data_IF_586413253294
#
_entry.id   IF_586413253294
#
_cell.length_a   1.000
_cell.length_b   1.000
_cell.length_c   1.000
_cell.angle_alpha   90.00
_cell.angle_beta   90.00
_cell.angle_gamma   90.00
#
_symmetry.space_group_name_H-M   'P 1'
#
loop_
_entity.id
_entity.type
_entity.pdbx_description
1 polymer ?
#
# COMPACT_ATOMS: atom_id res chain seq x y z
N UNK A 1 -9.88 -4.78 23.03
CA UNK A 1 -10.65 -5.97 24.52
C UNK A 1 -12.15 -5.22 24.27
N UNK A 2 -12.59 -6.15 24.30
CA UNK A 2 -14.06 -5.81 23.64
C UNK A 2 -14.80 -4.81 24.36
N UNK A 3 -15.19 -3.50 23.93
CA UNK A 3 -15.67 -2.52 24.67
C UNK A 3 -17.72 -2.84 24.76
N UNK A 4 -17.72 -2.92 25.90
CA UNK A 4 -19.26 -3.57 26.37
C UNK A 4 -20.16 -4.29 25.86
N UNK A 5 -18.66 -5.77 25.96
CA UNK A 5 -19.18 -6.82 25.46
C UNK A 5 -19.18 -6.82 23.91
N UNK A 6 -18.95 -5.65 22.95
CA UNK A 6 -18.91 -6.13 21.71
C UNK A 6 -17.52 -5.94 21.04
N UNK A 7 -17.37 -7.17 20.06
CA UNK A 7 -16.08 -7.05 19.33
C UNK A 7 -15.79 -6.02 18.04
N UNK A 8 -14.62 -5.24 18.14
CA UNK A 8 -14.84 -4.37 16.78
C UNK A 8 -13.75 -4.57 15.93
N UNK A 9 -13.89 -4.88 14.66
CA UNK A 9 -12.76 -5.48 13.84
C UNK A 9 -12.68 -3.84 12.45
N UNK A 10 -11.79 -3.56 12.34
CA UNK A 10 -11.00 -2.88 11.62
C UNK A 10 -10.47 -3.18 10.38
N UNK A 11 -11.20 -2.85 9.12
CA UNK A 11 -10.54 -3.63 8.66
C UNK A 11 -9.93 -2.63 7.43
N UNK A 12 -9.87 -1.34 7.70
CA UNK A 12 -8.63 -0.47 7.02
C UNK A 12 -7.67 0.50 7.75
N UNK A 13 -7.23 -0.48 8.80
CA UNK A 13 -6.11 0.08 9.60
C UNK A 13 -4.57 0.45 8.52
N UNK A 14 -4.51 1.59 8.81
CA UNK A 14 -2.88 1.97 7.73
C UNK A 14 -1.53 1.91 8.81
N UNK A 15 -0.65 1.35 8.06
CA UNK A 15 0.57 2.08 8.62
C UNK A 15 1.09 2.79 7.87
N UNK A 16 2.08 3.08 8.39
CA UNK A 16 3.27 4.14 7.50
C UNK A 16 4.51 3.60 7.49
N UNK A 17 4.84 3.10 6.32
CA UNK A 17 6.12 2.26 6.13
C UNK A 17 7.42 2.95 6.36
N UNK A 18 8.38 2.54 7.49
CA UNK A 18 9.84 3.53 8.09
C UNK A 18 10.47 3.15 6.69
N UNK A 19 11.35 4.40 6.59
CA UNK A 19 12.26 4.77 5.58
C UNK A 19 13.17 3.46 4.75
N UNK A 20 13.82 2.61 5.92
CA UNK A 20 14.14 1.39 5.73
C UNK A 20 13.86 0.20 5.55
N UNK A 21 12.34 0.50 4.94
CA UNK A 21 12.15 -0.95 4.49
C UNK A 21 12.64 -1.38 3.25
N UNK A 22 12.57 -0.23 2.40
CA UNK A 22 13.10 -1.30 1.03
C UNK A 22 14.91 -1.33 1.08
N UNK A 23 15.18 -1.11 2.01
CA UNK A 23 17.21 -1.46 2.82
C UNK A 23 17.02 -2.61 3.26
N UNK A 24 15.97 -3.29 3.89
CA UNK A 24 15.82 -4.33 4.79
C UNK A 24 15.66 -5.62 4.11
N UNK A 25 14.29 -4.99 3.32
CA UNK A 25 13.72 -6.08 3.07
C UNK A 25 13.57 -6.27 1.41
N UNK A 26 13.69 -5.64 0.69
CA UNK A 26 14.03 -6.03 -0.59
C UNK A 26 15.53 -6.53 -1.04
N UNK A 27 15.33 -7.72 -1.96
CA UNK A 27 16.42 -7.81 -2.61
C UNK A 27 17.47 -7.52 -3.29
N UNK A 28 18.41 -7.62 -3.05
CA UNK A 28 19.75 -6.37 -3.06
C UNK A 28 19.90 -6.38 -4.09
N UNK A 29 20.00 -7.03 -5.20
CA UNK A 29 19.68 -6.73 -6.92
C UNK A 29 18.60 -5.30 -7.55
N UNK A 30 17.85 -5.42 -6.38
CA UNK A 30 16.60 -4.30 -6.82
C UNK A 30 17.35 -2.68 -6.16
N UNK A 31 18.14 -2.91 -4.85
CA UNK A 31 17.81 -1.48 -3.69
C UNK A 31 18.24 -0.42 -4.54
N UNK A 32 18.96 -0.54 -5.29
CA UNK A 32 19.75 0.88 -6.45
C UNK A 32 18.44 1.43 -7.31
N UNK A 33 17.26 0.57 -7.24
CA UNK A 33 16.01 0.92 -8.28
C UNK A 33 15.59 2.38 -7.23
N UNK A 34 15.18 1.95 -6.10
CA UNK A 34 15.06 3.08 -5.19
C UNK A 34 16.31 3.81 -4.58
N UNK A 35 15.34 5.24 -5.45
CA UNK A 35 16.21 6.32 -4.87
C UNK A 35 15.53 7.64 -4.04
N UNK A 36 16.50 8.47 -3.75
CA UNK A 36 15.62 9.67 -2.85
C UNK A 36 16.35 11.05 -4.04
N UNK A 37 15.86 11.67 -4.28
CA UNK A 37 15.48 13.00 -4.84
C UNK A 37 15.39 14.31 -4.21
N UNK A 38 15.60 15.25 -4.38
CA UNK A 38 15.03 16.68 -3.60
C UNK A 38 13.84 17.30 -4.80
N UNK A 39 12.62 17.27 -3.95
CA UNK A 39 11.51 18.36 -4.84
C UNK A 39 11.89 19.82 -5.03
N UNK A 40 10.89 20.46 -5.65
CA UNK A 40 11.26 21.86 -5.75
C UNK A 40 11.09 22.74 -4.88
N UNK A 41 10.61 22.39 -3.66
CA UNK A 41 11.05 22.90 -2.25
C UNK A 41 11.85 22.16 -1.14
N UNK A 42 12.54 21.73 -1.76
CA UNK A 42 13.93 21.09 -1.42
C UNK A 42 13.61 19.59 -0.52
N UNK A 43 12.72 19.09 -0.39
CA UNK A 43 12.38 18.26 0.27
C UNK A 43 12.88 16.83 -0.17
N UNK A 44 13.35 16.03 0.30
CA UNK A 44 13.63 14.07 -0.36
C UNK A 44 12.42 13.66 -0.28
N UNK A 45 12.32 13.24 -1.52
CA UNK A 45 11.37 12.52 -2.31
C UNK A 45 12.14 10.91 -1.96
N UNK A 46 11.10 9.74 -2.36
CA UNK A 46 11.11 8.34 -2.71
C UNK A 46 11.42 8.16 -4.32
N UNK A 47 12.14 7.78 -5.19
CA UNK A 47 11.79 7.72 -6.79
C UNK A 47 11.91 6.12 -6.84
N UNK A 48 11.03 5.77 -7.73
CA UNK A 48 11.17 4.15 -8.39
C UNK A 48 11.66 4.33 -9.91
N UNK A 49 13.26 3.98 -10.46
CA UNK A 49 13.01 4.72 -12.27
C UNK A 49 13.00 5.69 -12.36
N UNK A 50 12.97 6.82 -12.11
CA UNK A 50 13.16 8.36 -11.81
C UNK A 50 11.44 8.39 -12.05
N UNK A 51 10.77 7.71 -11.31
CA UNK A 51 9.47 8.03 -11.26
C UNK A 51 9.15 9.07 -9.82
N UNK A 52 9.11 9.66 -9.53
CA UNK A 52 8.83 10.53 -8.06
C UNK A 52 7.90 10.22 -7.36
N UNK A 53 7.48 9.68 -5.92
CA UNK A 53 6.07 9.16 -5.19
C UNK A 53 6.38 10.32 -4.02
N UNK A 54 5.13 10.57 -3.79
CA UNK A 54 3.54 10.24 -4.30
C UNK A 54 3.60 11.11 -5.86
N UNK A 55 3.27 10.23 -7.04
CA UNK A 55 3.30 10.70 -8.27
C UNK A 55 2.46 12.36 -8.27
N UNK A 56 2.74 13.07 -9.28
CA UNK A 56 2.26 14.40 -9.22
C UNK A 56 2.30 15.43 -8.38
N UNK A 57 3.18 14.86 -7.11
CA UNK A 57 3.59 16.04 -6.13
C UNK A 57 4.17 17.26 -6.86
N UNK A 58 4.66 17.72 -7.88
CA UNK A 58 5.45 18.73 -8.68
C UNK A 58 4.15 19.80 -8.89
N UNK A 59 2.63 19.16 -8.98
CA UNK A 59 1.88 19.91 -9.62
C UNK A 59 1.47 21.21 -8.62
N UNK A 60 0.84 21.99 -8.98
CA UNK A 60 0.98 23.43 -7.80
C UNK A 60 -0.63 22.93 -7.26
N UNK A 61 -1.30 22.21 -8.08
CA UNK A 61 -2.66 21.82 -7.45
C UNK A 61 -2.85 20.95 -6.21
N UNK A 62 -1.89 19.77 -6.91
CA UNK A 62 -1.34 18.78 -5.81
C UNK A 62 -0.52 19.64 -4.42
N UNK A 63 0.39 20.04 -4.72
CA UNK A 63 1.26 20.41 -3.70
C UNK A 63 0.35 21.70 -2.66
N UNK A 64 -0.79 22.47 -3.03
CA UNK A 64 -2.06 22.90 -2.35
C UNK A 64 -2.62 21.70 -1.70
N UNK A 65 -3.10 21.13 -2.32
CA UNK A 65 -3.78 19.75 -1.83
C UNK A 65 -3.13 18.69 -0.88
N UNK A 66 -2.14 18.85 -0.31
CA UNK A 66 -1.25 18.13 0.02
C UNK A 66 -0.37 18.88 1.43
N UNK A 67 -0.32 20.25 1.22
CA UNK A 67 0.06 20.96 1.96
C UNK A 67 -1.13 21.31 2.68
N UNK A 68 -2.01 20.75 2.74
CA UNK A 68 -3.18 20.91 4.37
C UNK A 68 -3.19 19.11 4.89
N UNK A 69 -2.58 18.64 4.60
CA UNK A 69 -2.29 17.36 5.19
C UNK A 69 -0.81 17.66 6.03
N UNK A 70 0.20 18.01 5.18
CA UNK A 70 1.69 18.15 5.79
C UNK A 70 1.58 19.27 6.98
N UNK A 71 0.68 20.15 7.33
CA UNK A 71 0.41 21.30 7.94
C UNK A 71 -0.38 20.80 9.49
N UNK A 72 -0.71 19.37 9.55
CA UNK A 72 -1.21 19.00 9.90
C UNK A 72 -0.45 18.45 11.75
N UNK A 73 -0.78 18.83 12.88
CA UNK A 73 -0.25 18.70 13.94
C UNK A 73 0.33 17.01 14.19
N UNK A 74 1.56 16.36 14.14
CA UNK A 74 1.86 14.98 14.14
C UNK A 74 2.46 14.51 12.77
N UNK A 75 2.46 15.24 11.81
CA UNK A 75 2.57 14.85 10.44
C UNK A 75 4.52 14.02 10.52
N UNK A 76 5.00 15.12 11.48
CA UNK A 76 6.63 14.89 11.73
C UNK A 76 6.63 13.13 12.19
N UNK A 77 5.78 12.85 13.02
CA UNK A 77 5.96 11.14 13.28
C UNK A 77 5.71 10.63 12.28
N UNK A 78 5.11 10.76 10.78
CA UNK A 78 4.80 9.94 9.71
C UNK A 78 6.05 9.76 8.37
N UNK A 79 7.14 10.47 9.05
CA UNK A 79 8.04 10.32 8.41
C UNK A 79 9.03 9.57 8.98
N UNK A 80 9.04 8.99 10.16
CA UNK A 80 10.02 7.94 10.59
C UNK A 80 8.93 6.41 10.81
N UNK A 81 7.62 6.46 10.41
CA UNK A 81 6.92 5.05 9.78
C UNK A 81 6.42 5.22 11.21
N UNK A 82 5.11 3.93 11.13
CA UNK A 82 4.70 3.91 12.84
C UNK A 82 4.69 2.80 13.19
N UNK A 83 5.40 2.96 14.72
CA UNK A 83 5.89 1.60 15.35
C UNK A 83 4.47 1.19 15.93
N UNK A 84 4.39 -0.41 15.89
CA UNK A 84 3.77 -1.19 16.35
C UNK A 84 3.08 -1.01 17.24
N UNK A 85 3.72 -0.89 18.76
CA UNK A 85 3.08 -0.20 19.85
C UNK A 85 2.43 0.81 19.91
N UNK A 86 2.84 2.05 19.01
CA UNK A 86 1.73 2.85 18.95
C UNK A 86 -0.09 2.32 17.91
N UNK A 87 0.55 1.88 17.28
CA UNK A 87 -1.03 1.32 16.75
C UNK A 87 -1.76 0.46 17.62
N UNK A 88 -1.31 -0.44 18.54
CA UNK A 88 -1.75 -1.17 19.91
C UNK A 88 -2.36 -0.37 21.04
N UNK A 89 -1.35 0.29 20.80
CA UNK A 89 -2.44 1.65 21.75
C UNK A 89 -3.62 2.44 21.42
N UNK A 90 -3.42 2.99 20.06
CA UNK A 90 -4.17 3.46 19.33
C UNK A 90 -5.74 2.45 19.72
N UNK A 91 -5.56 1.36 18.90
CA UNK A 91 -6.73 0.22 18.67
C UNK A 91 -7.16 0.34 20.75
N UNK A 92 -6.22 0.04 21.73
CA UNK A 92 -6.90 -0.15 22.49
C UNK A 92 -7.54 1.52 23.24
N UNK A 93 -7.23 2.37 23.02
CA UNK A 93 -8.33 3.42 22.55
C UNK A 93 -9.47 4.07 22.60
N UNK A 94 -9.27 3.53 20.99
CA UNK A 94 -10.15 3.23 19.78
C UNK A 94 -11.25 1.94 20.62
N UNK A 95 -10.86 0.97 21.16
CA UNK A 95 -11.67 -0.15 21.73
C UNK A 95 -11.70 -0.99 20.47
N UNK A 96 -10.51 -1.66 19.78
CA UNK A 96 -10.74 -1.89 17.93
C UNK A 96 -9.75 -3.36 19.01
N UNK A 97 -10.68 -4.19 18.56
CA UNK A 97 -10.05 -5.73 18.73
C UNK A 97 -8.94 -6.30 17.97
N UNK A 98 -9.63 -6.38 16.82
CA UNK A 98 -8.74 -7.10 15.75
C UNK A 98 -8.70 -5.84 14.27
N UNK A 99 -7.29 -5.74 14.13
CA UNK A 99 -7.31 -4.94 12.80
C UNK A 99 -6.54 -5.41 11.67
N UNK A 100 -6.98 -4.82 10.61
CA UNK A 100 -6.34 -5.36 9.03
C UNK A 100 -5.48 -3.98 8.36
N UNK A 101 -4.20 -4.51 8.74
CA UNK A 101 -3.30 -3.53 8.19
C UNK A 101 -2.61 -3.29 6.65
N UNK A 102 -3.35 -2.41 6.37
CA UNK A 102 -2.82 -1.68 5.34
C UNK A 102 -1.63 -0.69 4.87
N UNK A 103 -0.67 -0.93 3.58
CA UNK A 103 -0.04 -0.03 3.42
C UNK A 103 -0.26 1.60 3.24
N UNK A 104 0.65 2.42 3.65
CA UNK A 104 0.08 3.70 3.00
C UNK A 104 1.10 4.37 1.50
N UNK A 105 2.33 4.04 1.85
CA UNK A 105 2.98 4.11 0.70
C UNK A 105 3.59 3.31 -0.32
N UNK A 106 3.39 1.96 0.42
CA UNK A 106 4.29 0.58 -0.02
C UNK A 106 3.43 0.55 -1.89
N UNK A 107 2.49 1.02 -2.08
CA UNK A 107 1.95 0.61 -3.59
C UNK A 107 1.88 1.84 -4.68
N UNK A 108 2.53 3.33 -3.93
CA UNK A 108 2.50 4.03 -4.99
C UNK A 108 4.11 3.83 -5.72
N UNK A 109 4.59 2.61 -5.07
CA UNK A 109 5.72 2.17 -5.55
C UNK A 109 5.73 1.11 -6.45
N UNK A 110 4.89 0.05 -5.91
CA UNK A 110 4.88 -0.70 -7.28
C UNK A 110 3.52 -1.11 -7.91
N UNK A 111 2.90 -0.11 -7.80
CA UNK A 111 1.61 0.08 -9.12
C UNK A 111 1.96 0.93 -10.04
N UNK A 112 3.10 0.89 -10.46
CA UNK A 112 3.48 2.11 -11.67
C UNK A 112 3.58 1.07 -12.91
N UNK A 113 3.13 1.73 -13.66
CA UNK A 113 3.24 1.23 -15.17
C UNK A 113 4.23 1.46 -16.06
N UNK A 114 4.59 0.05 -16.79
CA UNK A 114 6.02 0.09 -17.41
C UNK A 114 6.83 -0.56 -15.92
N UNK A 115 6.93 -0.51 -15.09
CA UNK A 115 7.84 -0.84 -14.21
C UNK A 115 8.41 -2.44 -14.57
N UNK A 116 9.42 -2.84 -14.22
CA UNK A 116 10.08 -3.99 -14.32
C UNK A 116 9.35 -5.14 -13.81
N UNK A 117 8.68 -6.43 -14.09
CA UNK A 117 7.62 -7.12 -13.43
C UNK A 117 8.00 -7.63 -12.11
N UNK A 118 9.65 -8.49 -12.77
CA UNK A 118 10.70 -8.87 -11.27
C UNK A 118 10.91 -7.64 -10.32
N UNK A 119 10.79 -6.54 -10.18
CA UNK A 119 10.98 -5.55 -9.42
C UNK A 119 9.86 -4.96 -8.58
N UNK A 120 8.65 -4.92 -9.46
CA UNK A 120 7.09 -4.92 -9.08
C UNK A 120 7.02 -6.41 -8.11
N UNK A 121 7.68 -7.62 -8.47
CA UNK A 121 7.34 -8.77 -7.33
C UNK A 121 8.04 -8.98 -6.49
N UNK A 122 9.57 -8.28 -6.13
CA UNK A 122 10.44 -8.32 -5.41
C UNK A 122 9.87 -6.91 -4.18
N UNK A 123 9.40 -5.57 -4.63
CA UNK A 123 8.96 -4.78 -4.15
C UNK A 123 7.81 -5.39 -3.18
N UNK A 124 6.81 -6.12 -3.86
CA UNK A 124 5.33 -6.56 -3.04
C UNK A 124 5.50 -7.60 -1.96
N UNK A 125 7.11 -8.68 -2.30
CA UNK A 125 7.47 -9.45 -1.51
C UNK A 125 8.30 -9.14 -0.16
N UNK A 126 8.80 -7.90 -0.29
CA UNK A 126 9.69 -6.81 0.83
C UNK A 126 8.59 -6.43 1.53
N UNK A 127 7.49 -5.89 0.55
CA UNK A 127 6.32 -5.49 1.99
C UNK A 127 5.34 -6.20 2.70
N UNK A 128 5.18 -7.65 1.59
CA UNK A 128 4.66 -8.46 2.40
C UNK A 128 5.59 -8.98 3.55
N UNK A 129 6.62 -9.47 3.65
CA UNK A 129 7.69 -9.68 4.59
C UNK A 129 7.63 -8.83 5.81
N UNK A 130 7.64 -7.62 5.20
CA UNK A 130 8.10 -5.97 6.49
C UNK A 130 6.42 -6.09 7.49
N UNK A 131 5.40 -6.32 6.66
CA UNK A 131 3.77 -6.19 7.38
C UNK A 131 3.64 -7.70 8.38
N UNK A 132 4.37 -8.37 7.58
CA UNK A 132 3.89 -10.04 8.66
C UNK A 132 4.69 -9.48 10.12
N UNK A 133 6.31 -9.40 9.76
CA UNK A 133 6.93 -9.21 10.99
C UNK A 133 6.78 -7.84 11.75
N UNK A 134 5.76 -7.07 11.23
CA UNK A 134 5.36 -5.93 11.99
C UNK A 134 3.93 -6.81 12.82
N UNK A 135 3.32 -7.41 12.15
CA UNK A 135 2.00 -7.88 12.66
C UNK A 135 2.62 -9.15 13.95
N UNK A 136 3.56 -9.78 13.99
CA UNK A 136 3.90 -10.80 14.46
C UNK A 136 4.36 -10.31 16.09
N UNK A 137 4.23 -8.60 16.34
CA UNK A 137 4.05 -7.89 17.87
C UNK A 137 2.72 -8.67 18.69
N UNK A 138 1.87 -9.03 18.09
CA UNK A 138 0.14 -9.17 18.17
C UNK A 138 -0.47 -9.86 17.53
N UNK A 139 0.10 -11.25 16.86
CA UNK A 139 -0.73 -11.68 15.63
C UNK A 139 -1.90 -12.10 16.01
N UNK A 140 -2.63 -11.87 17.05
CA UNK A 140 -3.61 -12.23 17.56
C UNK A 140 -4.88 -10.70 17.12
N UNK A 141 -3.99 -9.68 17.18
CA UNK A 141 -4.74 -8.35 16.94
C UNK A 141 -4.85 -7.70 15.19
N UNK A 142 -3.63 -7.83 15.20
CA UNK A 142 -2.92 -7.55 13.82
C UNK A 142 -2.99 -8.46 12.54
N UNK A 143 -3.70 -8.04 11.79
CA UNK A 143 -3.39 -9.21 10.47
C UNK A 143 -3.60 -8.48 9.34
N UNK A 144 -1.84 -9.32 8.58
CA UNK A 144 -1.37 -8.81 7.12
C UNK A 144 -2.52 -8.76 6.27
N UNK A 145 -1.97 -7.60 5.40
CA UNK A 145 -2.56 -7.85 4.13
C UNK A 145 -1.22 -7.68 3.14
N UNK A 146 -1.98 -8.75 2.11
CA UNK A 146 -0.64 -8.79 1.09
C UNK A 146 -0.55 -8.49 -0.09
N UNK A 147 -0.05 -7.37 -0.75
CA UNK A 147 -0.01 -7.00 -2.18
C UNK A 147 0.38 -7.40 -3.31
N UNK A 148 0.22 -7.70 -4.36
CA UNK A 148 0.52 -8.34 -5.34
C UNK A 148 1.23 -7.57 -6.78
N UNK A 149 2.04 -8.11 -7.48
CA UNK A 149 2.49 -7.43 -8.48
C UNK A 149 1.80 -8.09 -9.87
N UNK A 150 0.41 -6.97 -10.09
CA UNK A 150 -0.12 -6.74 -11.50
C UNK A 150 0.64 -6.78 -12.71
N UNK A 151 2.11 -6.55 -12.98
CA UNK A 151 2.74 -6.16 -13.79
C UNK A 151 2.62 -7.59 -14.90
N UNK A 152 2.64 -8.48 -13.97
CA UNK A 152 2.74 -9.96 -14.57
C UNK A 152 1.82 -10.94 -13.74
N UNK A 153 1.14 -11.52 -14.66
CA UNK A 153 0.01 -12.41 -13.96
C UNK A 153 0.44 -13.58 -13.19
N UNK A 154 1.86 -14.58 -13.67
CA UNK A 154 2.44 -15.41 -13.03
C UNK A 154 3.11 -15.63 -12.06
N UNK A 155 3.72 -13.89 -12.01
CA UNK A 155 4.12 -13.39 -10.49
C UNK A 155 3.35 -12.98 -9.41
N UNK A 156 2.17 -12.38 -10.12
CA UNK A 156 0.99 -12.10 -9.31
C UNK A 156 0.49 -13.06 -8.50
N UNK A 157 -0.04 -14.48 -9.22
CA UNK A 157 0.14 -15.83 -8.68
C UNK A 157 1.03 -16.17 -7.55
N UNK A 158 2.31 -16.39 -7.74
CA UNK A 158 3.14 -16.74 -7.26
C UNK A 158 3.09 -16.14 -6.03
N UNK A 159 3.03 -14.65 -6.21
CA UNK A 159 3.13 -13.91 -4.72
C UNK A 159 1.83 -14.24 -3.86
N UNK A 160 0.76 -14.10 -4.45
CA UNK A 160 -0.20 -14.54 -3.70
C UNK A 160 -0.23 -15.61 -2.97
N UNK A 161 -0.12 -16.64 -4.13
CA UNK A 161 -0.19 -17.88 -2.99
C UNK A 161 1.11 -17.96 -1.59
N UNK A 162 2.42 -17.34 -1.78
CA UNK A 162 3.01 -16.57 -0.62
C UNK A 162 2.39 -15.86 0.53
N UNK A 163 1.90 -14.94 -0.21
CA UNK A 163 1.67 -14.08 1.46
C UNK A 163 0.21 -14.88 2.08
N UNK A 164 -0.40 -15.76 1.26
CA UNK A 164 -1.15 -16.27 1.77
C UNK A 164 -0.98 -17.28 2.62
N UNK A 165 -0.29 -18.21 2.30
CA UNK A 165 0.19 -19.64 2.90
C UNK A 165 1.46 -19.32 3.81
N UNK A 166 2.22 -18.61 3.54
CA UNK A 166 3.59 -18.83 3.97
C UNK A 166 3.60 -17.58 5.22
N UNK A 167 3.22 -16.66 4.32
CA UNK A 167 3.44 -15.13 5.67
C UNK A 167 1.85 -14.87 6.10
N UNK A 168 0.37 -15.98 6.19
CA UNK A 168 -0.39 -15.51 6.84
C UNK A 168 -1.27 -14.31 6.54
N UNK A 169 -1.23 -13.89 5.48
CA UNK A 169 -2.02 -12.44 4.81
C UNK A 169 -3.68 -13.18 4.86
N UNK A 170 -4.48 -12.60 4.98
CA UNK A 170 -5.91 -12.60 5.18
C UNK A 170 -6.83 -12.03 3.97
N UNK A 171 -6.11 -11.28 3.52
CA UNK A 171 -6.67 -10.60 2.10
C UNK A 171 -5.37 -10.26 1.25
N UNK A 172 -5.91 -9.94 0.20
CA UNK A 172 -4.65 -9.47 -1.07
C UNK A 172 -5.45 -7.94 -1.84
N UNK A 173 -4.60 -7.64 -1.64
CA UNK A 173 -4.72 -5.97 -1.67
C UNK A 173 -4.16 -5.62 -3.37
N UNK A 174 -5.27 -5.70 -4.11
CA UNK A 174 -5.36 -4.49 -5.86
C UNK A 174 -5.39 -3.16 -6.00
N UNK A 175 -5.25 -2.56 -6.62
CA UNK A 175 -5.83 -0.78 -6.83
C UNK A 175 -6.84 -0.70 -7.58
N UNK A 176 -7.41 -0.16 -7.53
CA UNK A 176 -8.77 0.33 -8.36
C UNK A 176 -8.88 1.06 -9.57
N UNK A 177 -7.35 0.81 -9.83
CA UNK A 177 -7.17 1.30 -11.15
C UNK A 177 -6.10 0.16 -12.01
N UNK A 178 -6.38 0.79 -13.67
CA UNK A 178 -5.67 0.16 -14.37
C UNK A 178 -3.96 -0.05 -14.08
N UNK A 179 -3.19 -1.31 -14.74
CA UNK A 179 -1.78 -1.37 -14.35
C UNK A 179 -1.59 -1.99 -15.92
N UNK A 180 -0.50 -0.96 -16.49
CA UNK A 180 -0.43 -1.23 -18.12
C UNK A 180 -1.33 -1.07 -18.50
N UNK A 181 -2.27 -0.55 -18.63
CA UNK A 181 -3.05 0.00 -19.01
C UNK A 181 -4.70 -1.20 -19.27
N UNK A 182 -4.55 -2.03 -18.57
CA UNK A 182 -5.29 -3.12 -18.81
C UNK A 182 -6.56 -3.12 -17.45
N UNK A 183 -7.59 -3.54 -17.44
CA UNK A 183 -8.67 -3.40 -16.69
C UNK A 183 -8.59 -4.66 -15.94
N UNK A 184 -9.37 -4.73 -14.60
CA UNK A 184 -9.06 -5.82 -13.87
C UNK A 184 -10.18 -7.40 -14.36
N UNK A 185 -11.27 -6.58 -15.03
CA UNK A 185 -12.19 -7.71 -15.10
C UNK A 185 -11.62 -8.23 -16.63
N UNK A 186 -10.64 -7.74 -17.11
CA UNK A 186 -9.23 -8.38 -18.28
C UNK A 186 -9.20 -10.22 -17.65
N UNK A 187 -9.95 -11.36 -18.94
CA UNK A 187 -9.25 -12.26 -18.59
C UNK A 187 -7.74 -12.82 -18.06
N UNK A 188 -7.00 -11.77 -18.47
CA UNK A 188 -5.90 -12.12 -17.88
C UNK A 188 -5.81 -12.32 -16.70
N UNK A 189 -6.61 -11.92 -15.52
CA UNK A 189 -6.68 -11.61 -14.40
C UNK A 189 -7.25 -13.38 -14.06
N UNK A 190 -8.17 -13.74 -14.44
CA UNK A 190 -8.66 -14.93 -14.32
C UNK A 190 -7.48 -16.50 -13.48
N UNK A 191 -6.21 -16.59 -13.47
CA UNK A 191 -5.45 -17.09 -12.69
C UNK A 191 -5.44 -16.65 -11.30
N UNK A 192 -5.26 -15.37 -11.12
CA UNK A 192 -5.15 -14.76 -9.81
C UNK A 192 -6.68 -14.82 -9.18
N UNK A 193 -7.89 -14.84 -9.79
CA UNK A 193 -9.24 -15.05 -8.92
C UNK A 193 -9.26 -16.74 -9.03
N UNK A 194 -8.81 -17.33 -9.83
CA UNK A 194 -8.67 -18.83 -9.26
C UNK A 194 -7.79 -18.76 -8.36
N UNK A 195 -7.07 -18.23 -8.05
CA UNK A 195 -5.95 -18.33 -7.03
C UNK A 195 -6.45 -18.12 -5.90
N UNK A 196 -6.95 -16.68 -5.65
CA UNK A 196 -7.66 -16.25 -4.70
C UNK A 196 -8.76 -17.22 -4.42
N UNK A 197 -9.82 -18.00 -4.86
CA UNK A 197 -10.49 -18.93 -4.53
C UNK A 197 -10.02 -20.08 -4.06
N UNK A 198 -9.15 -20.39 -4.34
CA UNK A 198 -8.49 -21.90 -4.25
C UNK A 198 -7.99 -21.73 -2.46
N UNK A 199 -7.46 -20.51 -2.85
CA UNK A 199 -6.52 -20.40 -1.24
C UNK A 199 -7.88 -19.67 0.13
N UNK A 200 -9.66 -19.50 -0.61
CA UNK A 200 -10.14 -18.85 0.70
C UNK A 200 -9.92 -17.64 0.99
N UNK A 201 -9.08 -16.94 0.33
CA UNK A 201 -8.93 -15.61 0.90
C UNK A 201 -9.66 -14.33 -0.12
N UNK A 202 -9.74 -13.19 0.64
CA UNK A 202 -10.37 -12.06 0.21
C UNK A 202 -9.93 -11.31 -0.72
N UNK A 203 -10.06 -10.79 -1.49
CA UNK A 203 -9.52 -9.66 -2.37
C UNK A 203 -10.33 -8.10 -1.92
N UNK A 204 -8.99 -7.32 -1.78
CA UNK A 204 -9.75 -5.67 -0.77
C UNK A 204 -9.16 -4.90 -1.83
N UNK A 205 -9.94 -4.25 -2.67
CA UNK A 205 -9.09 -3.34 -3.53
C UNK A 205 -9.22 -1.85 -3.04
N UNK A 206 -7.87 -1.61 -2.79
CA UNK A 206 -7.30 -0.35 -2.02
C UNK A 206 -6.52 0.57 -2.56
N UNK A 207 -7.23 2.02 -3.08
CA UNK A 207 -6.82 2.47 -3.78
C UNK A 207 -5.89 3.57 -3.70
N UNK A 208 -5.68 3.88 -4.62
CA UNK A 208 -4.64 5.26 -5.20
C UNK A 208 -4.86 6.41 -5.43
N UNK A 209 -5.22 7.21 -4.84
CA UNK A 209 -5.97 8.67 -5.31
C UNK A 209 -4.68 9.22 -5.86
N UNK A 210 -3.49 9.25 -5.54
CA UNK A 210 -2.12 9.25 -6.52
C UNK A 210 -1.38 8.28 -7.48
N UNK A 211 -2.11 7.75 -8.40
CA UNK A 211 -0.87 6.66 -9.39
C UNK A 211 -0.65 7.43 -10.67
N UNK A 212 -0.08 6.84 -11.52
CA UNK A 212 0.88 7.50 -12.69
C UNK A 212 0.10 6.70 -13.65
N UNK A 213 -1.15 5.81 -13.19
CA UNK A 213 -1.56 5.35 -14.16
C UNK A 213 -2.82 6.10 -14.56
N UNK A 214 -3.39 6.09 -15.54
CA UNK A 214 -5.19 6.50 -15.84
C UNK A 214 -6.17 5.65 -14.69
N UNK A 215 -6.99 7.13 -13.82
CA UNK A 215 -7.93 6.46 -13.04
C UNK A 215 -8.44 8.05 -12.96
N UNK A 216 -9.99 7.87 -12.43
CA UNK A 216 -11.04 8.79 -12.02
C UNK A 216 -10.36 9.99 -11.36
N UNK A 217 -9.98 9.44 -10.51
CA UNK A 217 -9.30 10.45 -9.02
C UNK A 217 -8.48 11.84 -10.18
N UNK A 218 -7.87 11.12 -10.98
CA UNK A 218 -7.19 12.39 -12.00
C UNK A 218 -7.78 13.88 -12.75
N UNK A 219 -9.20 13.29 -12.91
CA UNK A 219 -10.08 14.55 -12.83
C UNK A 219 -10.48 15.48 -11.77
N UNK A 220 -10.20 15.00 -10.56
CA UNK A 220 -10.33 16.04 -9.48
C UNK A 220 -8.94 16.34 -8.32
N UNK A 221 -7.76 16.48 -9.39
CA UNK A 221 -5.90 16.60 -8.61
C UNK A 221 -6.09 18.24 -7.62
N UNK A 222 -7.34 19.17 -8.33
CA UNK A 222 -7.29 20.63 -7.38
C UNK A 222 -7.83 19.71 -6.53
N UNK A 223 -8.92 18.95 -5.97
CA UNK A 223 -9.64 18.78 -4.93
C UNK A 223 -9.06 17.17 -3.93
N UNK A 224 -8.39 17.32 -2.92
CA UNK A 224 -8.01 16.04 -2.11
C UNK A 224 -9.67 15.49 -1.82
N UNK A 225 -10.48 15.71 -1.19
CA UNK A 225 -11.76 15.02 -1.00
C UNK A 225 -12.10 14.16 -2.35
N UNK A 226 -12.59 14.73 -3.21
CA UNK A 226 -13.06 14.13 -4.58
C UNK A 226 -12.09 12.97 -4.85
N UNK A 227 -10.31 13.64 -4.89
CA UNK A 227 -9.83 12.82 -5.59
C UNK A 227 -9.53 11.66 -4.76
N UNK A 228 -9.74 11.30 -3.57
CA UNK A 228 -9.77 10.68 -2.52
C UNK A 228 -11.06 9.72 -2.56
N UNK A 229 -12.01 10.26 -2.82
CA UNK A 229 -13.30 9.45 -3.03
C UNK A 229 -13.40 8.52 -4.57
N UNK A 230 -12.57 9.05 -5.32
CA UNK A 230 -12.89 8.41 -6.82
C UNK A 230 -11.79 7.87 -6.58
N UNK A 231 -11.03 7.66 -5.93
CA UNK A 231 -9.26 6.77 -6.40
C UNK A 231 -9.66 5.53 -5.35
N UNK A 232 -10.38 5.92 -3.91
CA UNK A 232 -10.72 4.66 -3.38
C UNK A 232 -12.01 4.62 -3.53
N UNK A 233 -12.52 3.41 -4.42
CA UNK A 233 -14.67 2.99 -4.48
C UNK A 233 -14.40 2.38 -3.00
N UNK A 234 -15.16 2.66 -2.43
CA UNK A 234 -15.85 2.01 -0.76
C UNK A 234 -16.61 0.44 -1.71
#
# INVERSE_FOLDING_TARGET
MAKQGMRVMDSDLHVVEPRNLWDDYLDPKFRGRITTVPDTQGQMRAQVDGKVLPPYVDRPERQRAWSLRLRSPGWERVRRGTPTKDVLEAMDVEGIDVGILFRTWATHAINIDGLEPALAAAMSRAWNRWITDFCAESPERLKPSGLVPLQDIDLAVAEARFAVRDLGAITLVLPSHLINGRPIYDRYYDPLWATAQELDVAVSFHGNHAAYAEHLARRYLDNLVLSHACGQPV
#
